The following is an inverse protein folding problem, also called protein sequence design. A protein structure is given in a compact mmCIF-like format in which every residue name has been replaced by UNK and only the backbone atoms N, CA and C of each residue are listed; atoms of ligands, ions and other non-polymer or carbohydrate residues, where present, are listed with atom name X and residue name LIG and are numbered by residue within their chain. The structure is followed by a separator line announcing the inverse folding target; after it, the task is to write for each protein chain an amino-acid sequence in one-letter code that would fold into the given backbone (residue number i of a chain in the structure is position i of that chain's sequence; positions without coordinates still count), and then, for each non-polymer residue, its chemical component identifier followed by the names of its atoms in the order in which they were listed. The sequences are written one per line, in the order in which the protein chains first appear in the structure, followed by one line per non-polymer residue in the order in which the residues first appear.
data_IF_761724552191
#
_entry.id   IF_761724552191
#
_cell.length_a   1.000
_cell.length_b   1.000
_cell.length_c   1.000
_cell.angle_alpha   90.00
_cell.angle_beta   90.00
_cell.angle_gamma   90.00
#
_symmetry.space_group_name_H-M   'P 1'
#
loop_
_entity.id
_entity.type
_entity.pdbx_description
1 polymer ?
#
# COMPACT_ATOMS: atom_id res chain seq x y z
N UNK A 1 -51.24 -8.60 24.11
CA UNK A 1 -50.33 -9.55 23.91
C UNK A 1 -49.40 -9.68 22.27
N UNK A 2 -50.11 -9.22 21.78
CA UNK A 2 -49.22 -9.44 20.46
C UNK A 2 -48.87 -7.41 20.17
N UNK A 3 -48.69 -6.74 20.70
CA UNK A 3 -47.82 -5.34 20.28
C UNK A 3 -46.37 -5.42 20.95
N UNK A 4 -46.05 -6.24 22.05
CA UNK A 4 -44.78 -6.31 22.39
C UNK A 4 -43.91 -7.31 21.36
N UNK A 5 -44.71 -8.61 20.91
CA UNK A 5 -43.71 -9.58 19.95
C UNK A 5 -43.71 -8.40 18.33
N UNK A 6 -44.69 -7.38 17.67
CA UNK A 6 -43.91 -6.55 17.11
C UNK A 6 -42.69 -6.00 17.00
N UNK A 7 -43.19 -4.93 18.35
CA UNK A 7 -41.34 -4.12 18.71
C UNK A 7 -40.25 -5.16 18.82
N UNK A 8 -40.31 -6.19 18.90
CA UNK A 8 -38.99 -7.80 19.52
C UNK A 8 -38.79 -7.80 17.78
N UNK A 9 -39.76 -7.91 16.78
CA UNK A 9 -39.51 -7.98 15.23
C UNK A 9 -39.07 -7.00 15.14
N UNK A 10 -39.25 -5.77 15.04
CA UNK A 10 -38.75 -4.15 14.13
C UNK A 10 -37.48 -4.33 14.90
N UNK A 11 -36.58 -4.46 16.12
CA UNK A 11 -35.14 -4.53 16.59
C UNK A 11 -34.88 -5.51 16.39
N UNK A 12 -35.23 -6.89 15.87
CA UNK A 12 -34.75 -7.50 15.18
C UNK A 12 -33.66 -7.29 13.65
N UNK A 13 -34.62 -6.80 12.74
CA UNK A 13 -34.96 -6.17 11.39
C UNK A 13 -34.14 -5.11 11.68
N UNK A 14 -33.85 -4.09 12.65
CA UNK A 14 -33.12 -3.35 12.45
C UNK A 14 -31.41 -3.52 12.75
N UNK A 15 -31.24 -4.84 13.20
CA UNK A 15 -29.94 -5.26 13.83
C UNK A 15 -29.18 -6.03 12.57
N UNK A 16 -29.86 -6.64 12.01
CA UNK A 16 -29.51 -6.72 10.40
C UNK A 16 -29.34 -6.56 9.31
N UNK A 17 -29.02 -4.99 9.68
CA UNK A 17 -29.06 -4.26 8.50
C UNK A 17 -27.24 -3.85 8.51
N UNK A 18 -26.56 -3.90 9.61
CA UNK A 18 -25.92 -4.07 10.17
C UNK A 18 -24.65 -5.00 8.94
N UNK A 19 -24.36 -5.13 7.78
CA UNK A 19 -23.45 -5.79 7.05
C UNK A 19 -22.05 -5.24 7.15
N UNK A 20 -21.41 -5.94 8.33
CA UNK A 20 -19.96 -5.44 9.10
C UNK A 20 -19.30 -5.74 7.91
N UNK A 21 -18.89 -4.37 6.94
CA UNK A 21 -18.04 -4.53 5.62
C UNK A 21 -16.47 -5.05 6.49
N UNK A 22 -16.02 -6.52 6.19
CA UNK A 22 -14.49 -6.50 6.41
C UNK A 22 -13.17 -5.50 6.44
N UNK A 23 -12.80 -4.81 6.99
CA UNK A 23 -12.04 -4.28 6.65
C UNK A 23 -10.86 -4.81 5.79
N UNK A 24 -10.60 -3.57 4.44
CA UNK A 24 -9.73 -4.43 3.38
C UNK A 24 -8.17 -4.59 3.83
N UNK A 25 -7.71 -5.93 3.98
CA UNK A 25 -6.18 -5.72 4.36
C UNK A 25 -5.19 -5.57 3.21
N UNK A 26 -4.62 -4.43 3.57
CA UNK A 26 -3.67 -4.23 2.32
C UNK A 26 -1.94 -4.41 3.14
N UNK A 27 -1.03 -5.60 2.39
CA UNK A 27 0.06 -4.79 3.03
C UNK A 27 1.28 -3.92 1.76
N UNK A 28 1.86 -3.85 2.36
CA UNK A 28 2.91 -2.51 1.69
C UNK A 28 4.32 -3.38 1.98
N UNK A 29 4.54 -3.37 0.56
CA UNK A 29 6.39 -4.07 0.26
C UNK A 29 7.46 -3.06 0.94
N UNK A 30 8.39 -3.52 1.43
CA UNK A 30 9.76 -2.23 1.30
C UNK A 30 9.66 -1.67 0.27
N UNK A 31 10.06 -0.42 -0.08
CA UNK A 31 10.31 0.56 -1.58
C UNK A 31 11.60 0.18 -1.77
N UNK A 32 11.99 -0.18 -2.82
CA UNK A 32 13.30 -0.28 -3.48
C UNK A 32 13.89 1.12 -3.93
N UNK A 33 15.23 1.45 -3.99
CA UNK A 33 15.66 2.24 -4.74
C UNK A 33 16.45 2.31 -6.07
N UNK A 34 15.93 2.83 -6.64
CA UNK A 34 16.53 2.70 -8.38
C UNK A 34 17.19 4.40 -8.42
N UNK A 35 18.63 3.89 -7.77
CA UNK A 35 18.99 5.36 -8.12
C UNK A 35 19.90 5.44 -9.22
N UNK A 36 19.42 6.04 -10.26
CA UNK A 36 20.49 6.80 -11.59
C UNK A 36 20.92 7.06 -11.39
N UNK A 37 21.58 7.78 -10.49
CA UNK A 37 22.74 8.94 -10.37
C UNK A 37 24.15 8.13 -10.37
N UNK A 38 25.25 9.07 -10.58
CA UNK A 38 26.19 8.53 -10.01
C UNK A 38 26.74 8.51 -8.36
N UNK A 39 26.05 8.72 -8.07
CA UNK A 39 26.44 9.06 -6.18
C UNK A 39 25.89 7.59 -5.83
N UNK A 40 26.88 7.45 -4.73
CA UNK A 40 26.89 5.73 -4.34
C UNK A 40 25.57 5.83 -3.12
N UNK A 41 24.76 4.54 -2.75
CA UNK A 41 23.68 4.52 -2.24
C UNK A 41 24.03 5.26 -0.97
N UNK A 42 23.72 6.38 -0.50
CA UNK A 42 23.92 6.94 0.89
C UNK A 42 23.29 6.52 1.84
N UNK A 43 23.70 6.58 3.20
CA UNK A 43 22.76 6.30 4.06
C UNK A 43 21.79 7.02 4.50
N UNK A 44 21.58 8.15 4.07
CA UNK A 44 20.66 9.25 3.82
C UNK A 44 19.25 8.50 2.91
N UNK A 45 19.70 7.86 1.66
CA UNK A 45 19.03 7.87 0.72
C UNK A 45 18.32 6.31 1.28
N UNK A 46 19.26 5.71 1.81
CA UNK A 46 18.77 4.51 2.49
C UNK A 46 17.82 4.82 3.37
N UNK A 47 18.09 5.23 4.56
CA UNK A 47 16.91 5.51 5.62
C UNK A 47 15.73 6.58 4.63
N UNK A 48 15.68 7.73 3.99
CA UNK A 48 14.11 8.15 2.93
C UNK A 48 13.71 6.85 2.51
N UNK A 49 14.28 6.11 2.14
CA UNK A 49 13.38 5.09 0.81
C UNK A 49 12.61 4.26 1.85
N UNK A 50 13.73 3.64 2.67
CA UNK A 50 13.28 2.95 3.97
C UNK A 50 12.04 3.38 4.75
N UNK A 51 11.74 5.07 4.92
CA UNK A 51 10.45 5.73 5.58
C UNK A 51 9.34 5.28 5.00
N UNK A 52 9.34 5.31 3.29
CA UNK A 52 8.64 5.15 2.63
C UNK A 52 7.01 4.32 2.85
N UNK A 53 7.69 2.98 3.28
CA UNK A 53 6.62 1.80 3.84
C UNK A 53 5.66 2.51 4.78
N UNK A 54 6.15 2.72 6.41
CA UNK A 54 6.14 2.90 7.25
C UNK A 54 5.25 4.27 7.09
N UNK A 55 5.82 5.13 6.58
CA UNK A 55 4.95 6.08 6.19
C UNK A 55 3.59 6.01 5.23
N UNK A 56 3.70 5.39 4.24
CA UNK A 56 2.19 5.13 3.47
C UNK A 56 1.50 3.88 4.09
N UNK A 57 1.98 3.32 4.76
CA UNK A 57 1.28 2.70 6.20
C UNK A 57 0.09 3.41 6.94
N UNK A 58 0.81 4.40 7.53
CA UNK A 58 0.64 5.20 8.69
C UNK A 58 -0.69 6.54 7.70
N UNK A 59 -0.51 6.26 6.40
CA UNK A 59 -1.21 7.92 5.10
C UNK A 59 -2.24 6.60 5.03
N UNK A 60 -2.25 5.34 4.55
CA UNK A 60 -3.61 4.65 4.57
C UNK A 60 -4.41 4.41 5.47
N UNK A 61 -4.41 4.14 6.65
CA UNK A 61 -5.00 4.12 8.25
C UNK A 61 -5.97 5.37 8.28
N UNK A 62 -5.07 6.76 7.96
CA UNK A 62 -5.55 7.52 8.26
C UNK A 62 -6.68 8.15 6.98
N UNK A 63 -6.37 7.58 5.94
CA UNK A 63 -7.08 7.95 4.56
C UNK A 63 -8.57 6.45 4.55
N UNK A 64 -8.40 5.78 5.25
CA UNK A 64 -9.67 4.95 4.84
C UNK A 64 -9.31 3.55 6.52
N UNK A 65 -10.36 2.65 6.20
CA UNK A 65 -10.24 1.32 7.23
C UNK A 65 -9.85 0.66 6.69
N UNK A 66 -8.48 0.36 6.66
CA UNK A 66 -7.69 -0.44 6.24
C UNK A 66 -7.14 -1.17 7.41
N UNK A 67 -7.05 -2.75 7.27
CA UNK A 67 -6.23 -3.20 7.97
C UNK A 67 -4.90 -3.75 7.12
N UNK A 68 -3.83 -3.17 8.49
CA UNK A 68 -2.11 -3.53 7.72
C UNK A 68 -1.88 -4.67 7.93
N UNK A 69 -1.43 -5.25 7.12
CA UNK A 69 -0.94 -6.76 7.31
C UNK A 69 0.61 -6.79 6.75
N UNK A 70 1.34 -7.27 7.73
CA UNK A 70 2.71 -7.10 7.08
C UNK A 70 3.49 -8.92 6.89
N UNK A 71 3.71 -8.38 5.61
CA UNK A 71 4.97 -9.21 4.36
C UNK A 71 6.33 -9.14 5.63
N UNK A 72 6.78 -10.67 5.55
CA UNK A 72 8.20 -10.61 6.43
C UNK A 72 9.40 -9.86 5.30
N UNK A 73 10.16 -8.72 6.03
CA UNK A 73 11.14 -8.73 4.96
C UNK A 73 11.88 -9.72 4.39
N UNK A 74 12.57 -10.58 4.92
CA UNK A 74 13.11 -12.16 4.79
C UNK A 74 12.35 -12.51 3.40
N UNK A 75 10.48 -12.76 3.92
CA UNK A 75 9.83 -13.58 2.86
C UNK A 75 10.04 -12.43 1.52
N UNK A 76 9.59 -11.36 1.48
CA UNK A 76 9.81 -10.10 0.11
C UNK A 76 11.72 -10.60 -0.21
N UNK A 77 12.69 -10.65 0.32
CA UNK A 77 13.64 -10.79 -0.18
C UNK A 77 14.23 -11.91 -1.15
N UNK A 78 13.45 -13.15 -0.28
CA UNK A 78 13.22 -14.65 -1.26
C UNK A 78 12.62 -14.43 -1.99
N UNK A 79 11.66 -14.00 -2.17
CA UNK A 79 10.67 -13.76 -3.26
C UNK A 79 11.38 -12.35 -4.88
N UNK A 80 12.58 -12.05 -4.22
CA UNK A 80 12.95 -11.06 -5.20
C UNK A 80 14.27 -10.95 -6.05
N UNK A 81 14.24 -11.57 -7.55
CA UNK A 81 15.37 -11.98 -7.99
C UNK A 81 16.58 -10.99 -8.33
N UNK A 82 15.80 -9.52 -7.99
CA UNK A 82 16.89 -8.20 -7.93
C UNK A 82 16.05 -7.16 -8.47
N UNK A 83 16.66 -6.13 -8.49
CA UNK A 83 15.93 -4.46 -8.74
C UNK A 83 14.75 -4.47 -9.62
N UNK A 84 13.71 -4.12 -9.25
CA UNK A 84 12.68 -4.17 -9.24
C UNK A 84 11.55 -5.65 -9.64
N UNK A 85 12.27 -6.24 -9.35
CA UNK A 85 11.66 -8.08 -9.76
C UNK A 85 9.92 -8.14 -9.24
N UNK A 86 10.00 -7.99 -8.05
CA UNK A 86 8.33 -7.63 -7.66
C UNK A 86 7.66 -6.64 -8.17
N UNK A 87 8.17 -5.39 -8.72
CA UNK A 87 7.76 -4.14 -9.14
C UNK A 87 7.10 -4.85 -10.55
N UNK A 88 7.88 -5.45 -11.71
CA UNK A 88 7.78 -6.03 -12.98
C UNK A 88 6.64 -7.52 -12.93
N UNK A 89 6.65 -8.21 -11.67
CA UNK A 89 6.00 -9.20 -11.93
C UNK A 89 4.40 -9.24 -10.46
N UNK A 90 3.47 -8.53 -10.88
CA UNK A 90 2.20 -8.21 -10.11
C UNK A 90 1.93 -9.68 -9.48
N UNK A 91 1.65 -10.78 -10.49
CA UNK A 91 1.31 -12.14 -9.99
C UNK A 91 2.60 -13.02 -8.43
N UNK A 92 3.70 -12.43 -8.46
CA UNK A 92 5.11 -12.65 -7.60
C UNK A 92 4.03 -11.94 -6.32
N UNK A 93 4.47 -10.36 -6.34
CA UNK A 93 3.79 -9.73 -5.29
C UNK A 93 2.49 -10.24 -5.07
N UNK A 94 1.49 -10.58 -5.40
CA UNK A 94 0.04 -11.25 -4.91
C UNK A 94 0.15 -12.40 -4.32
N UNK A 95 0.99 -13.59 -4.79
CA UNK A 95 1.54 -14.32 -4.12
C UNK A 95 2.51 -14.30 -2.43
N UNK A 96 2.95 -13.09 -2.40
CA UNK A 96 3.23 -12.84 -1.08
C UNK A 96 1.98 -12.33 -0.17
N UNK A 97 1.45 -11.44 -1.25
CA UNK A 97 0.61 -11.14 -0.15
C UNK A 97 -0.67 -12.08 -0.15
N UNK A 98 -1.25 -12.91 -0.61
CA UNK A 98 -1.78 -13.98 -0.44
C UNK A 98 -1.43 -14.68 0.93
N UNK A 99 0.24 -15.29 1.31
CA UNK A 99 0.45 -16.15 2.25
C UNK A 99 0.44 -15.32 3.73
N UNK A 100 0.70 -14.13 3.29
CA UNK A 100 0.38 -12.75 4.13
C UNK A 100 -0.69 -12.81 5.12
N UNK A 101 -1.94 -13.05 3.80
CA UNK A 101 -3.31 -12.55 4.19
C UNK A 101 -3.89 -11.38 3.51
N UNK A 102 -3.14 -10.56 2.85
CA UNK A 102 -4.10 -9.50 2.22
C UNK A 102 -4.93 -9.55 0.98
N UNK A 103 -5.51 -8.66 0.88
CA UNK A 103 -6.68 -8.72 -0.28
C UNK A 103 -5.77 -7.79 -1.37
N UNK A 104 -4.94 -6.84 -0.98
CA UNK A 104 -4.12 -5.77 -1.84
C UNK A 104 -2.29 -5.89 -1.25
N UNK A 105 -1.97 -5.42 -2.25
CA UNK A 105 -0.58 -5.45 -2.34
C UNK A 105 -0.12 -4.17 -2.71
N UNK A 106 0.79 -3.31 -2.24
CA UNK A 106 1.19 -2.38 -2.48
C UNK A 106 2.96 -2.42 -2.99
N UNK A 107 3.56 -2.59 -3.96
CA UNK A 107 5.11 -2.46 -4.36
C UNK A 107 5.32 -1.25 -4.82
N UNK A 108 6.56 -0.95 -4.08
CA UNK A 108 6.89 0.35 -4.17
C UNK A 108 8.33 0.54 -5.04
N UNK A 109 9.03 1.54 -5.50
CA UNK A 109 10.22 1.77 -5.80
C UNK A 109 10.38 3.59 -5.66
N UNK A 110 11.53 3.68 -5.01
CA UNK A 110 11.82 5.13 -5.48
C UNK A 110 12.70 5.62 -6.36
N UNK A 111 12.16 6.20 -7.36
CA UNK A 111 13.38 5.88 -8.42
C UNK A 111 13.88 7.48 -8.43
N UNK A 112 15.13 7.41 -8.72
CA UNK A 112 15.66 8.60 -8.27
C UNK A 112 16.79 9.08 -9.73
N UNK A 113 15.97 9.45 -10.52
CA UNK A 113 16.53 9.86 -12.13
C UNK A 113 17.81 10.95 -11.91
N UNK A 114 17.95 12.07 -11.24
CA UNK A 114 18.83 13.12 -10.83
C UNK A 114 18.71 13.29 -9.16
N UNK A 115 19.09 14.54 -9.16
CA UNK A 115 19.75 15.37 -7.91
C UNK A 115 18.41 15.94 -7.71
N UNK A 116 17.68 16.10 -8.39
CA UNK A 116 16.66 17.59 -8.09
C UNK A 116 15.29 17.39 -8.04
N UNK A 117 15.38 16.03 -8.50
CA UNK A 117 13.64 15.08 -8.02
C UNK A 117 13.90 13.45 -8.24
N UNK A 118 13.31 13.33 -7.35
CA UNK A 118 12.50 11.52 -7.58
C UNK A 118 11.49 11.63 -7.76
N UNK A 119 11.13 9.94 -8.05
CA UNK A 119 10.02 9.65 -7.99
C UNK A 119 9.37 8.90 -7.00
N UNK A 120 7.92 8.36 -6.23
CA UNK A 120 7.54 7.46 -5.64
C UNK A 120 6.60 6.98 -6.89
N UNK A 121 7.32 5.63 -7.39
CA UNK A 121 6.56 4.93 -8.51
C UNK A 121 6.03 3.85 -7.64
N UNK A 122 4.35 3.02 -7.72
CA UNK A 122 4.15 2.12 -7.25
C UNK A 122 3.08 1.87 -7.97
N UNK A 123 3.03 0.44 -7.47
CA UNK A 123 2.14 -0.67 -8.09
C UNK A 123 1.12 -0.91 -7.32
N UNK A 124 -0.53 -0.69 -7.43
CA UNK A 124 -1.48 -1.82 -6.49
C UNK A 124 -1.70 -3.15 -7.39
N UNK A 125 -1.10 -4.54 -6.67
CA UNK A 125 -1.78 -5.61 -6.90
C UNK A 125 -3.21 -6.05 -6.14
N UNK A 126 -3.96 -6.42 -6.87
CA UNK A 126 -5.00 -7.11 -6.86
C UNK A 126 -4.90 -8.12 -6.22
N UNK A 127 -4.90 -9.39 -5.32
CA UNK A 127 -3.82 -10.71 -4.45
C UNK A 127 -5.20 -11.53 -5.05
N UNK A 128 -6.74 -11.27 -5.46
CA UNK A 128 -7.50 -12.50 -5.70
C UNK A 128 -7.62 -12.66 -7.35
N UNK A 129 -6.93 -11.67 -8.31
CA UNK A 129 -6.87 -11.51 -9.38
C UNK A 129 -5.95 -11.71 -9.73
N UNK A 130 -4.39 -11.53 -8.95
CA UNK A 130 -3.02 -12.10 -9.21
C UNK A 130 -2.79 -10.81 -10.48
N UNK A 131 -2.94 -9.74 -10.01
CA UNK A 131 -3.25 -8.93 -11.27
C UNK A 131 -2.45 -7.32 -10.96
N UNK A 132 -2.40 -6.73 -11.61
CA UNK A 132 -2.47 -5.42 -11.71
C UNK A 132 -3.23 -4.46 -11.78
N UNK A 133 -3.68 -3.61 -10.65
CA UNK A 133 -5.10 -2.90 -10.77
C UNK A 133 -4.56 -1.69 -10.73
N UNK A 134 -3.57 -1.34 -10.78
CA UNK A 134 -3.15 0.54 -10.89
C UNK A 134 -2.17 0.54 -11.03
N UNK A 135 -1.15 1.27 -11.51
CA UNK A 135 0.19 2.02 -11.44
C UNK A 135 0.19 3.31 -11.32
N UNK A 136 0.99 4.09 -10.37
CA UNK A 136 1.21 5.41 -9.88
C UNK A 136 2.73 5.67 -10.03
N UNK A 137 2.95 7.29 -10.27
CA UNK A 137 3.84 8.37 -10.13
C UNK A 137 3.81 9.31 -10.03
N UNK A 138 4.85 9.35 -8.73
CA UNK A 138 4.54 10.98 -8.00
C UNK A 138 5.39 11.89 -7.69
N UNK A 139 5.91 12.74 -8.26
CA UNK A 139 7.20 13.41 -8.31
C UNK A 139 7.46 13.96 -7.00
N UNK A 140 8.74 13.81 -6.53
CA UNK A 140 9.03 14.34 -5.56
C UNK A 140 10.37 15.70 -5.53
N UNK A 141 9.89 16.99 -5.48
CA UNK A 141 10.95 17.77 -5.67
C UNK A 141 12.20 18.14 -4.61
N UNK A 142 13.09 17.75 -4.36
CA UNK A 142 14.37 17.81 -3.20
C UNK A 142 13.93 16.58 -2.33
N UNK A 143 14.51 16.52 -1.52
CA UNK A 143 15.00 15.85 -0.58
C UNK A 143 14.26 15.81 0.93
N UNK A 144 14.09 16.77 1.48
CA UNK A 144 12.85 17.22 2.59
C UNK A 144 11.83 16.08 2.96
N UNK A 145 12.63 15.94 4.29
CA UNK A 145 11.24 15.37 4.53
C UNK A 145 9.69 15.52 4.64
N UNK A 146 9.58 16.61 4.77
CA UNK A 146 7.84 17.24 4.25
C UNK A 146 7.79 16.96 3.16
N UNK A 147 8.79 16.86 2.10
CA UNK A 147 8.51 16.41 0.43
C UNK A 147 8.17 15.44 0.73
N UNK A 148 9.04 14.26 0.82
CA UNK A 148 8.54 12.86 1.02
C UNK A 148 6.71 12.72 1.46
N UNK A 149 7.03 13.58 2.95
CA UNK A 149 4.99 12.95 3.78
C UNK A 149 3.81 13.33 2.95
N UNK A 150 4.61 14.74 1.65
CA UNK A 150 3.26 14.84 1.05
C UNK A 150 3.47 13.96 -0.25
N UNK A 151 4.09 13.73 -0.36
CA UNK A 151 4.07 12.66 -1.80
C UNK A 151 3.59 11.20 -1.23
N UNK A 152 3.60 10.64 -0.47
CA UNK A 152 3.38 9.49 0.22
C UNK A 152 1.65 9.74 0.53
N UNK A 153 1.03 11.00 0.90
CA UNK A 153 0.04 11.47 1.30
C UNK A 153 -0.95 11.25 0.10
N UNK A 154 -0.28 12.31 -1.07
CA UNK A 154 -0.81 11.70 -2.32
C UNK A 154 -0.86 10.50 -3.09
N UNK A 155 0.09 9.77 -2.61
CA UNK A 155 0.06 8.27 -3.13
C UNK A 155 -0.83 7.50 -2.21
N UNK A 156 -0.80 7.63 -1.22
CA UNK A 156 -2.18 6.79 -0.57
C UNK A 156 -3.70 6.95 -0.83
N UNK A 157 -3.73 8.64 -1.04
CA UNK A 157 -5.23 8.88 -1.44
C UNK A 157 -5.50 8.47 -2.52
N UNK A 158 -4.68 8.17 -4.00
CA UNK A 158 -4.82 7.58 -5.14
C UNK A 158 -4.55 6.23 -4.95
N UNK A 159 -4.26 5.44 -4.04
CA UNK A 159 -4.25 4.12 -3.89
C UNK A 159 -5.98 3.90 -2.90
N UNK A 160 -6.32 4.59 -2.34
CA UNK A 160 -7.52 4.96 -1.91
C UNK A 160 -8.83 4.89 -2.84
N UNK A 161 -8.62 5.65 -3.50
CA UNK A 161 -9.74 6.21 -4.57
C UNK A 161 -9.66 5.00 -5.56
N UNK A 162 -8.36 4.11 -5.67
CA UNK A 162 -8.88 3.08 -6.96
C UNK A 162 -9.07 2.20 -6.18
N UNK A 163 -9.57 1.74 -5.20
CA UNK A 163 -9.71 0.47 -3.89
C UNK A 163 -11.41 0.98 -4.31
N UNK A 164 -11.70 2.23 -4.02
CA UNK A 164 -13.18 1.82 -3.93
C UNK A 164 -14.13 2.73 -5.05
N UNK A 165 -13.46 2.41 -6.32
CA UNK A 165 -14.30 2.46 -7.55
C UNK A 165 -14.56 0.93 -7.63
#
# INVERSE_FOLDING_TARGET
MYRSTIFVVLVFMLLAGYTAQAAERIAVLDFELNDLTSLPYTPEERRRTASFRPLLEQALKRTGDYEMVRVDAEDQAAADAGLGYLFRFPELAARLGEQAGADWVVVGRHSKPSFLYSYLIANLVDVKNRALAAGYAIELKGSHEKVSQRGIEALAKKIHDSIKK
#
